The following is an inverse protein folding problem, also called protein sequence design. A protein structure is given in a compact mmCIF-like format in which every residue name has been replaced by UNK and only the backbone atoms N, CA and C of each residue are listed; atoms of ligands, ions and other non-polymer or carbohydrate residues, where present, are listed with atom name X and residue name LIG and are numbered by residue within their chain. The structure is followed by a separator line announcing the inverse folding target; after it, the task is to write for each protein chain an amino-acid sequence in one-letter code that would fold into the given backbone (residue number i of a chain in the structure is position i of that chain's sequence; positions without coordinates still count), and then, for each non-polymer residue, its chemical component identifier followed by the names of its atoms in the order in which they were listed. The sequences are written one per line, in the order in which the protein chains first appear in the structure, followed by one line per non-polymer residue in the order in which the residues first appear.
data_IF_384157624466
#
_entry.id   IF_384157624466
#
_cell.length_a   1.000
_cell.length_b   1.000
_cell.length_c   1.000
_cell.angle_alpha   90.00
_cell.angle_beta   90.00
_cell.angle_gamma   90.00
#
_symmetry.space_group_name_H-M   'P 1'
#
loop_
_entity.id
_entity.type
_entity.pdbx_description
1 polymer ?
#
# COMPACT_ATOMS: atom_id res chain seq x y z
N UNK A 1 -13.49 -1.06 -9.64
CA UNK A 1 -12.18 -0.41 -8.86
C UNK A 1 -12.30 1.04 -8.67
N UNK A 2 -12.57 1.56 -7.75
CA UNK A 2 -12.20 3.00 -7.70
C UNK A 2 -10.91 3.47 -6.90
N UNK A 3 -10.12 4.44 -7.67
CA UNK A 3 -8.46 5.13 -7.84
C UNK A 3 -8.40 6.21 -6.97
N UNK A 4 -7.90 6.57 -5.55
CA UNK A 4 -7.17 7.22 -4.67
C UNK A 4 -6.08 7.94 -5.17
N UNK A 5 -6.05 9.34 -5.89
CA UNK A 5 -4.80 9.68 -6.37
C UNK A 5 -3.88 10.17 -4.88
N UNK A 6 -2.67 9.41 -4.41
CA UNK A 6 -1.91 9.68 -3.64
C UNK A 6 -0.80 10.77 -3.37
N UNK A 7 -0.13 10.37 -4.43
CA UNK A 7 0.71 11.52 -4.90
C UNK A 7 1.18 11.82 -6.90
N UNK A 8 1.17 12.79 -7.10
CA UNK A 8 1.85 13.49 -8.29
C UNK A 8 3.50 13.42 -8.61
N UNK A 9 4.01 12.59 -9.26
CA UNK A 9 5.50 12.86 -9.71
C UNK A 9 5.80 12.79 -10.73
N UNK A 10 6.31 14.27 -11.75
CA UNK A 10 6.56 14.53 -12.76
C UNK A 10 5.10 14.20 -13.30
N UNK A 11 5.64 13.07 -14.65
CA UNK A 11 4.58 12.78 -15.31
C UNK A 11 3.64 11.21 -14.39
N UNK A 12 4.12 11.34 -13.44
CA UNK A 12 3.78 9.37 -12.87
C UNK A 12 2.23 9.97 -11.85
N UNK A 13 1.47 9.34 -11.53
CA UNK A 13 0.43 9.23 -10.75
C UNK A 13 0.54 7.91 -9.92
N UNK A 14 0.39 8.16 -8.60
CA UNK A 14 0.66 7.55 -7.54
C UNK A 14 -0.44 6.81 -6.89
N UNK A 15 -1.19 5.86 -6.92
CA UNK A 15 -2.27 5.36 -6.72
C UNK A 15 -2.76 4.58 -5.75
N UNK A 16 -3.86 5.18 -4.78
CA UNK A 16 -4.40 3.60 -4.16
C UNK A 16 -5.61 3.12 -4.60
N UNK A 17 -5.70 2.02 -4.97
CA UNK A 17 -7.03 1.13 -5.54
C UNK A 17 -7.53 0.03 -4.67
N UNK A 18 -9.22 0.91 -4.26
CA UNK A 18 -9.93 0.16 -3.30
C UNK A 18 -11.22 -0.14 -4.44
N UNK A 19 -11.83 -1.43 -3.73
CA UNK A 19 -13.15 -2.03 -4.46
C UNK A 19 -14.20 -0.57 -4.27
N UNK A 20 -14.89 -0.53 -4.94
CA UNK A 20 -16.07 0.53 -4.96
C UNK A 20 -17.05 0.07 -4.10
N UNK A 21 -17.33 -1.24 -3.75
CA UNK A 21 -17.93 -2.17 -2.79
C UNK A 21 -17.51 -1.03 -1.12
N UNK A 22 -16.18 -1.25 -0.76
CA UNK A 22 -15.83 -0.71 0.24
C UNK A 22 -15.86 0.65 0.87
N UNK A 23 -16.65 1.62 -0.55
CA UNK A 23 -17.41 2.97 0.07
C UNK A 23 -15.74 3.37 0.08
N UNK A 24 -16.43 5.54 -0.02
CA UNK A 24 -15.70 6.28 0.30
C UNK A 24 -14.58 6.78 1.10
N UNK A 25 -15.13 5.68 2.41
CA UNK A 25 -14.44 6.07 3.76
C UNK A 25 -13.45 4.84 3.83
N UNK A 26 -12.89 4.34 2.85
CA UNK A 26 -12.36 2.44 3.03
C UNK A 26 -10.90 3.10 3.35
N UNK A 27 -10.48 2.38 4.60
CA UNK A 27 -8.98 2.41 4.93
C UNK A 27 -7.89 2.22 4.32
N UNK A 28 -6.67 2.48 4.23
CA UNK A 28 -5.69 1.90 3.57
C UNK A 28 -5.63 0.56 3.36
N UNK A 29 -5.89 -0.22 4.75
CA UNK A 29 -5.88 -1.75 4.64
C UNK A 29 -6.99 -2.46 3.63
N UNK A 30 -7.96 -1.85 3.22
CA UNK A 30 -8.88 -2.08 2.19
C UNK A 30 -8.45 -1.81 1.20
N UNK A 31 -7.28 -0.85 0.70
CA UNK A 31 -7.15 -1.23 -0.42
C UNK A 31 -6.14 -2.01 -1.36
N UNK A 32 -6.23 -2.09 -2.34
CA UNK A 32 -5.28 -3.55 -2.99
C UNK A 32 -3.76 -3.44 -2.67
N UNK A 33 -3.13 -2.35 -2.96
CA UNK A 33 -1.48 -1.91 -2.40
C UNK A 33 -1.62 -2.34 -1.23
N UNK A 34 -2.35 -2.33 -0.09
CA UNK A 34 -1.89 -3.13 1.26
C UNK A 34 -2.24 -4.99 0.94
N UNK A 35 -2.58 -5.26 0.18
CA UNK A 35 -3.26 -6.52 0.14
C UNK A 35 -1.93 -6.92 -0.73
N UNK A 36 -1.50 -6.62 -1.51
CA UNK A 36 -0.36 -7.06 -2.28
C UNK A 36 0.77 -7.03 -1.42
N UNK A 37 1.24 -6.06 -0.25
CA UNK A 37 1.63 -6.03 0.72
C UNK A 37 1.73 -7.28 1.48
N UNK A 38 1.00 -7.30 2.12
CA UNK A 38 -0.18 -8.58 2.93
C UNK A 38 0.95 -9.95 2.30
N UNK A 39 0.12 -10.24 1.01
CA UNK A 39 0.61 -11.44 0.53
C UNK A 39 1.93 -11.50 0.27
N UNK A 40 2.80 -10.90 0.35
CA UNK A 40 4.04 -10.89 -0.26
C UNK A 40 4.58 -10.32 -1.32
N UNK A 41 3.80 -10.14 -2.35
CA UNK A 41 3.87 -9.80 -3.68
C UNK A 41 4.58 -8.54 -4.22
N UNK A 42 4.76 -7.63 -2.93
CA UNK A 42 5.05 -6.03 -3.45
C UNK A 42 6.16 -5.82 -2.27
N UNK A 43 6.76 -4.95 -2.44
CA UNK A 43 7.60 -4.14 -1.20
C UNK A 43 7.42 -2.36 -1.54
N UNK A 44 7.58 -1.62 -0.32
CA UNK A 44 7.55 -0.91 0.17
C UNK A 44 8.73 0.46 -1.07
N UNK A 45 8.32 1.07 -1.89
CA UNK A 45 9.69 2.16 -2.37
C UNK A 45 10.01 3.49 -1.29
N UNK A 46 10.50 3.49 -0.38
CA UNK A 46 10.92 4.35 0.26
C UNK A 46 11.69 5.11 -0.26
N UNK A 47 12.39 5.13 -1.54
CA UNK A 47 13.51 6.02 -1.78
C UNK A 47 12.54 6.65 -3.38
N UNK A 48 11.65 5.89 -3.70
CA UNK A 48 11.60 6.41 -5.20
C UNK A 48 9.93 7.11 -4.77
N UNK A 49 9.63 6.78 -3.74
CA UNK A 49 7.89 7.06 -3.23
C UNK A 49 8.00 7.86 -1.78
N UNK A 50 8.99 9.37 -1.81
CA UNK A 50 9.47 9.92 -0.37
C UNK A 50 8.18 11.06 -0.38
N UNK A 51 7.36 10.99 -0.68
CA UNK A 51 5.96 11.93 -0.72
C UNK A 51 5.22 10.64 0.54
N UNK A 52 5.42 9.49 0.71
CA UNK A 52 5.05 8.90 1.68
C UNK A 52 5.00 9.11 3.48
N UNK A 53 6.80 9.78 3.59
CA UNK A 53 7.15 10.47 4.74
C UNK A 53 6.29 11.64 5.06
N UNK A 54 5.29 12.59 4.34
CA UNK A 54 4.04 13.26 4.73
C UNK A 54 2.52 12.60 5.14
N UNK A 55 2.48 11.36 4.65
CA UNK A 55 1.18 10.51 5.02
C UNK A 55 1.85 9.43 5.58
N UNK A 56 1.99 10.11 7.37
CA UNK A 56 2.84 8.51 8.21
C UNK A 56 1.59 7.86 8.47
N UNK A 57 -0.06 8.08 8.98
CA UNK A 57 -0.82 7.43 9.01
C UNK A 57 -0.94 6.07 7.86
N UNK A 58 -0.61 6.62 6.48
CA UNK A 58 -1.13 5.58 5.84
C UNK A 58 0.45 4.59 5.38
N UNK A 59 1.75 5.31 5.67
CA UNK A 59 2.87 4.57 5.80
C UNK A 59 2.82 3.47 7.13
N UNK A 60 2.55 3.75 8.11
CA UNK A 60 2.03 2.74 9.10
C UNK A 60 1.23 1.73 9.10
N UNK A 61 0.00 2.14 8.24
CA UNK A 61 -0.95 0.62 8.09
C UNK A 61 0.02 -0.13 7.10
N UNK A 62 0.31 0.41 6.30
CA UNK A 62 1.19 -0.30 4.85
C UNK A 62 2.43 -0.98 4.99
N UNK A 63 3.33 -0.78 6.62
CA UNK A 63 4.26 -1.63 7.16
C UNK A 63 4.02 -2.24 8.16
N UNK A 64 2.82 -2.40 8.41
CA UNK A 64 1.60 -3.27 9.04
C UNK A 64 1.44 -4.67 8.44
N UNK A 65 1.25 -4.27 7.22
CA UNK A 65 0.65 -5.13 5.91
C UNK A 65 1.98 -6.32 5.78
N UNK A 66 3.03 -5.23 5.90
CA UNK A 66 4.38 -5.92 5.69
C UNK A 66 4.76 -6.97 6.47
N UNK A 67 4.59 -6.05 8.07
CA UNK A 67 5.26 -7.39 9.24
C UNK A 67 4.18 -8.77 9.11
N UNK A 68 2.96 -8.58 8.53
CA UNK A 68 2.05 -9.98 8.45
C UNK A 68 2.52 -10.66 7.45
N UNK A 69 3.41 -10.23 6.39
CA UNK A 69 4.11 -11.07 4.96
C UNK A 69 4.72 -11.32 5.58
N UNK A 70 5.67 -11.28 6.66
CA UNK A 70 6.90 -11.32 7.19
C UNK A 70 6.72 -12.79 8.53
N UNK A 71 5.74 -12.34 8.83
CA UNK A 71 5.12 -13.37 9.84
C UNK A 71 4.85 -14.74 9.25
N UNK A 72 4.23 -14.52 8.23
CA UNK A 72 3.07 -15.50 7.60
C UNK A 72 4.53 -16.13 6.46
N UNK A 73 5.27 -15.73 6.36
CA UNK A 73 6.52 -16.04 5.52
C UNK A 73 6.27 -16.72 4.45
N UNK A 74 5.05 -15.35 3.58
CA UNK A 74 4.27 -15.59 2.37
C UNK A 74 4.95 -14.80 1.29
N UNK A 75 4.58 -15.15 0.24
CA UNK A 75 5.66 -14.71 -1.35
C UNK A 75 7.45 -14.02 -1.18
N UNK A 76 7.52 -12.87 -1.24
CA UNK A 76 9.15 -12.81 -1.22
C UNK A 76 9.48 -12.68 0.08
N UNK A 77 8.50 -12.75 1.51
CA UNK A 77 9.28 -12.84 2.61
C UNK A 77 9.47 -14.51 2.95
N UNK A 78 9.01 -15.51 2.04
CA UNK A 78 9.19 -16.83 2.49
C UNK A 78 10.10 -17.47 2.65
N UNK A 79 11.58 -16.82 2.41
CA UNK A 79 12.43 -17.51 2.22
C UNK A 79 13.62 -17.39 3.65
#
# INVERSE_FOLDING_TARGET
MAAKLDHESGSSLHLRLTDPAAGPSADVMASINAQLLREGLAVIDQLGCSYLATYRYTVDMLEEAVEEAKKERVGICAL
#
